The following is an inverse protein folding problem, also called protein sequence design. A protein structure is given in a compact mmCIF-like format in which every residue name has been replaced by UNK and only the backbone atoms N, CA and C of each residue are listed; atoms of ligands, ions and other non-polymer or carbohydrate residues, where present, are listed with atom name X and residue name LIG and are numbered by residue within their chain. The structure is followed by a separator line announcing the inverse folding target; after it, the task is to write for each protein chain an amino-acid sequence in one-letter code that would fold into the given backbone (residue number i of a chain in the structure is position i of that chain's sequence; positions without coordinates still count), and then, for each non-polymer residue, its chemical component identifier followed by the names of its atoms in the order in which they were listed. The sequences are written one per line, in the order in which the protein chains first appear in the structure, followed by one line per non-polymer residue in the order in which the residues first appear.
data_IF_589104576287
#
_entry.id   IF_589104576287
#
_cell.length_a   1.000
_cell.length_b   1.000
_cell.length_c   1.000
_cell.angle_alpha   90.00
_cell.angle_beta   90.00
_cell.angle_gamma   90.00
#
_symmetry.space_group_name_H-M   'P 1'
#
loop_
_entity.id
_entity.type
_entity.pdbx_description
1 polymer ?
#
# COMPACT_ATOMS: atom_id res chain seq x y z
N UNK A 1 71.86 51.00 -80.71
CA UNK A 1 71.29 51.85 -80.05
C UNK A 1 70.13 51.50 -78.92
N UNK A 2 69.33 50.74 -79.48
CA UNK A 2 68.71 49.69 -78.34
C UNK A 2 69.68 48.37 -78.00
N UNK A 3 70.60 48.14 -78.37
CA UNK A 3 71.35 47.22 -77.62
C UNK A 3 72.44 47.29 -76.47
N UNK A 4 73.02 48.48 -76.76
CA UNK A 4 73.79 48.75 -75.54
C UNK A 4 73.48 49.20 -74.48
N UNK A 5 72.18 49.84 -75.01
CA UNK A 5 71.15 50.15 -73.82
C UNK A 5 70.67 49.07 -72.87
N UNK A 6 70.42 47.82 -73.92
CA UNK A 6 70.11 46.44 -73.27
C UNK A 6 71.50 46.11 -72.36
N UNK A 7 72.49 45.88 -72.65
CA UNK A 7 73.68 45.04 -72.13
C UNK A 7 74.13 46.11 -70.98
N UNK A 8 73.92 47.46 -71.00
CA UNK A 8 74.37 48.22 -69.97
C UNK A 8 73.41 47.91 -68.60
N UNK A 9 71.67 48.06 -68.66
CA UNK A 9 71.07 47.42 -67.73
C UNK A 9 71.32 45.82 -67.41
N UNK A 10 71.83 44.93 -68.26
CA UNK A 10 72.35 43.74 -67.39
C UNK A 10 73.72 43.75 -66.99
N UNK A 11 74.55 44.42 -67.03
CA UNK A 11 75.69 44.73 -66.25
C UNK A 11 75.47 45.16 -64.86
N UNK A 12 74.46 46.56 -64.75
CA UNK A 12 74.17 47.14 -63.65
C UNK A 12 73.12 46.29 -62.25
N UNK A 13 72.17 44.91 -63.55
CA UNK A 13 72.00 44.15 -62.27
C UNK A 13 72.71 43.16 -62.37
N UNK A 14 73.95 42.63 -62.62
CA UNK A 14 74.53 41.64 -62.32
C UNK A 14 75.71 41.84 -61.08
N UNK A 15 75.83 43.11 -60.73
CA UNK A 15 76.81 44.04 -59.69
C UNK A 15 75.61 44.53 -58.20
N UNK A 16 74.51 44.68 -58.25
CA UNK A 16 73.29 44.48 -57.54
C UNK A 16 73.11 43.37 -57.00
N UNK A 17 73.07 42.64 -56.09
CA UNK A 17 73.08 41.41 -55.39
C UNK A 17 71.39 41.28 -55.44
N UNK A 18 70.78 39.93 -55.85
CA UNK A 18 69.64 39.53 -56.26
C UNK A 18 68.17 40.54 -55.85
N UNK A 19 67.54 41.38 -56.80
CA UNK A 19 66.84 42.45 -55.47
C UNK A 19 65.94 41.80 -54.87
N UNK A 20 65.55 40.95 -54.67
CA UNK A 20 65.09 40.16 -53.03
C UNK A 20 65.99 40.18 -52.20
N UNK A 21 67.48 40.37 -52.07
CA UNK A 21 68.17 40.39 -50.93
C UNK A 21 68.52 41.54 -50.87
N UNK A 22 67.71 43.17 -51.06
CA UNK A 22 68.13 44.13 -50.81
C UNK A 22 68.10 44.99 -49.23
N UNK A 23 69.16 44.67 -48.38
CA UNK A 23 68.56 45.26 -47.06
C UNK A 23 68.26 46.58 -46.62
N UNK A 24 68.20 47.30 -47.59
CA UNK A 24 67.79 48.29 -47.32
C UNK A 24 66.43 48.99 -46.74
N UNK A 25 65.65 47.86 -47.50
CA UNK A 25 64.30 47.94 -47.58
C UNK A 25 63.35 47.04 -46.71
N UNK A 26 64.27 46.28 -45.71
CA UNK A 26 64.08 45.43 -44.39
C UNK A 26 63.62 46.40 -43.56
N UNK A 27 64.36 47.61 -42.56
CA UNK A 27 63.68 47.67 -41.84
C UNK A 27 62.50 48.79 -41.80
N UNK A 28 61.59 49.01 -43.37
CA UNK A 28 60.52 49.23 -43.36
C UNK A 28 59.39 47.81 -43.33
N UNK A 29 60.04 47.19 -43.74
CA UNK A 29 59.09 45.58 -43.84
C UNK A 29 59.20 45.46 -42.12
N UNK A 30 60.00 45.72 -41.95
CA UNK A 30 59.94 44.79 -39.82
C UNK A 30 59.46 45.58 -39.24
N UNK A 31 59.46 47.07 -39.53
CA UNK A 31 58.33 47.72 -38.79
C UNK A 31 57.37 47.48 -38.71
N UNK A 32 56.45 47.27 -40.66
CA UNK A 32 55.53 46.99 -40.49
C UNK A 32 54.69 45.50 -39.67
N UNK A 33 55.75 44.67 -40.32
CA UNK A 33 55.55 43.37 -39.31
C UNK A 33 55.18 43.45 -38.26
N UNK A 34 56.31 44.62 -36.92
CA UNK A 34 56.40 44.35 -35.84
C UNK A 34 55.11 45.44 -35.39
N UNK A 35 54.46 46.41 -35.82
CA UNK A 35 53.73 47.01 -35.76
C UNK A 35 52.04 45.73 -36.09
N UNK A 36 51.99 45.70 -37.05
CA UNK A 36 50.94 44.57 -37.34
C UNK A 36 50.62 43.45 -36.46
N UNK A 37 51.43 42.59 -36.05
CA UNK A 37 51.73 41.57 -35.10
C UNK A 37 51.61 42.15 -33.60
N UNK A 38 51.86 43.33 -33.75
CA UNK A 38 51.47 44.16 -31.91
C UNK A 38 49.96 44.42 -31.97
N UNK A 39 49.75 44.64 -33.24
CA UNK A 39 47.89 45.30 -32.98
C UNK A 39 47.06 43.83 -33.13
N UNK A 40 47.26 42.34 -33.92
CA UNK A 40 46.94 41.20 -33.91
C UNK A 40 46.65 40.74 -32.42
N UNK A 41 47.94 40.95 -31.62
CA UNK A 41 48.33 40.65 -30.44
C UNK A 41 47.24 40.87 -29.88
N UNK A 42 46.89 42.23 -29.66
CA UNK A 42 46.29 43.07 -28.62
C UNK A 42 45.01 42.69 -28.52
N UNK A 43 44.56 42.48 -30.19
CA UNK A 43 43.23 42.42 -30.52
C UNK A 43 43.04 41.18 -30.08
N UNK A 44 43.82 39.93 -30.49
CA UNK A 44 43.83 38.95 -30.08
C UNK A 44 43.57 38.71 -27.96
N UNK A 45 44.81 39.10 -27.32
CA UNK A 45 44.66 39.24 -25.91
C UNK A 45 43.06 40.40 -25.34
N UNK A 46 42.85 40.92 -25.86
CA UNK A 46 41.82 41.50 -25.24
C UNK A 46 40.23 41.75 -25.85
N UNK A 47 40.29 40.55 -26.93
CA UNK A 47 38.83 40.83 -27.63
C UNK A 47 38.62 39.38 -27.86
N UNK A 48 39.94 38.60 -29.05
CA UNK A 48 39.57 37.58 -29.39
C UNK A 48 39.09 36.22 -27.62
N UNK A 49 40.30 36.22 -27.10
CA UNK A 49 40.73 35.24 -26.12
C UNK A 49 39.51 35.11 -25.01
N UNK A 50 39.62 36.53 -24.28
CA UNK A 50 37.80 37.05 -23.71
C UNK A 50 36.82 36.17 -23.79
N UNK A 51 36.18 36.24 -25.26
CA UNK A 51 35.23 35.92 -25.70
C UNK A 51 35.22 34.72 -25.71
N UNK A 52 36.14 33.91 -25.93
CA UNK A 52 35.96 32.80 -25.81
C UNK A 52 35.92 31.78 -24.57
N UNK A 53 36.76 32.96 -23.53
CA UNK A 53 36.63 32.55 -22.30
C UNK A 53 35.55 32.55 -21.25
N UNK A 54 34.89 33.59 -21.79
CA UNK A 54 33.34 33.41 -21.58
C UNK A 54 32.30 32.79 -21.53
N UNK A 55 31.99 32.25 -23.01
CA UNK A 55 31.20 31.26 -23.65
C UNK A 55 31.96 30.14 -22.73
N UNK A 56 33.14 29.44 -22.64
CA UNK A 56 33.85 28.29 -21.82
C UNK A 56 32.96 28.59 -20.57
N UNK A 57 33.41 29.80 -19.94
CA UNK A 57 32.89 29.68 -18.67
C UNK A 57 31.15 29.87 -18.27
N UNK A 58 30.65 29.94 -19.46
CA UNK A 58 28.96 29.75 -19.38
C UNK A 58 28.97 28.17 -19.55
N UNK A 59 29.51 27.73 -20.42
CA UNK A 59 28.92 26.49 -21.07
C UNK A 59 29.40 25.46 -19.74
N UNK A 60 30.61 25.67 -18.95
CA UNK A 60 30.81 24.96 -17.63
C UNK A 60 30.03 25.63 -16.86
N UNK A 61 29.43 26.12 -16.12
CA UNK A 61 28.22 26.97 -15.19
C UNK A 61 27.16 26.32 -15.75
N UNK A 62 26.37 26.15 -16.38
CA UNK A 62 25.52 25.43 -16.74
C UNK A 62 25.71 24.20 -16.41
N UNK A 63 26.56 23.80 -17.23
CA UNK A 63 26.95 22.05 -17.32
C UNK A 63 26.99 21.76 -15.82
N UNK A 64 27.43 22.87 -15.08
CA UNK A 64 27.85 22.19 -13.56
C UNK A 64 26.54 22.68 -12.52
N UNK A 65 25.66 23.11 -13.08
CA UNK A 65 24.56 23.56 -12.66
C UNK A 65 23.30 22.56 -12.59
N UNK A 66 23.65 22.04 -14.20
CA UNK A 66 22.60 21.02 -14.38
C UNK A 66 22.59 19.72 -13.86
N UNK A 67 24.44 19.35 -13.78
CA UNK A 67 24.82 18.13 -12.52
C UNK A 67 24.09 18.09 -11.42
N UNK A 68 24.15 19.39 -10.90
CA UNK A 68 23.78 19.94 -9.65
C UNK A 68 22.32 19.60 -9.23
N UNK A 69 21.72 20.29 -10.13
CA UNK A 69 20.18 20.11 -10.10
C UNK A 69 20.03 18.23 -10.50
N UNK A 70 20.33 17.72 -11.06
CA UNK A 70 20.20 16.78 -11.72
C UNK A 70 20.57 15.33 -10.44
N UNK A 71 21.48 16.01 -9.53
CA UNK A 71 21.90 14.96 -8.33
C UNK A 71 21.06 15.28 -7.39
N UNK A 72 20.16 16.77 -7.22
CA UNK A 72 19.20 16.89 -6.28
C UNK A 72 17.82 16.37 -6.45
N UNK A 73 17.89 16.08 -7.62
CA UNK A 73 16.50 15.66 -7.87
C UNK A 73 16.68 14.13 -7.76
N UNK A 74 17.80 13.47 -8.00
CA UNK A 74 17.94 12.50 -7.83
C UNK A 74 18.25 11.84 -5.83
N UNK A 75 18.35 12.75 -5.82
CA UNK A 75 18.48 12.18 -4.04
C UNK A 75 16.91 12.93 -3.42
N UNK A 76 16.30 13.83 -3.95
CA UNK A 76 15.07 13.96 -3.87
C UNK A 76 14.03 12.78 -4.16
N UNK A 77 14.05 12.26 -4.86
CA UNK A 77 13.63 11.16 -5.98
C UNK A 77 14.03 9.46 -4.88
N UNK A 78 15.31 9.33 -4.44
CA UNK A 78 15.31 8.55 -3.26
C UNK A 78 14.26 8.39 -2.10
N UNK A 79 14.80 9.69 -1.64
CA UNK A 79 13.83 9.69 0.01
C UNK A 79 12.38 10.04 -0.10
N UNK A 80 11.93 10.46 -1.44
CA UNK A 80 10.45 9.96 -2.08
C UNK A 80 10.28 8.46 -2.36
N UNK A 81 11.01 7.32 -2.43
CA UNK A 81 11.05 6.52 -2.43
C UNK A 81 10.82 5.92 -1.07
N UNK A 82 12.15 5.70 -0.48
CA UNK A 82 12.47 5.33 0.94
C UNK A 82 10.96 5.72 1.98
N UNK A 83 10.52 7.13 1.33
CA UNK A 83 9.50 7.44 2.59
C UNK A 83 7.85 6.85 1.91
N UNK A 84 7.91 6.56 0.64
CA UNK A 84 6.82 5.60 0.24
C UNK A 84 7.07 4.43 0.49
N UNK A 85 8.24 3.84 0.40
CA UNK A 85 7.95 1.96 0.93
C UNK A 85 7.74 2.05 2.62
N UNK A 86 8.59 2.90 3.07
CA UNK A 86 7.52 2.97 4.42
C UNK A 86 6.49 3.38 5.19
N UNK A 87 6.05 3.91 4.43
CA UNK A 87 4.80 4.23 4.70
C UNK A 87 3.55 2.89 4.16
N UNK A 88 4.02 2.39 2.70
CA UNK A 88 3.42 1.23 2.53
C UNK A 88 3.42 0.01 3.54
N UNK A 89 5.14 -0.31 4.22
CA UNK A 89 5.38 -0.86 4.76
C UNK A 89 4.52 -0.81 6.33
N UNK A 90 4.44 0.38 6.81
CA UNK A 90 3.83 1.13 7.97
C UNK A 90 2.58 0.30 7.77
N UNK A 91 1.65 1.00 6.90
CA UNK A 91 0.04 0.87 6.78
C UNK A 91 -0.46 -0.66 6.62
N UNK A 92 0.50 -1.54 5.88
CA UNK A 92 0.66 -3.16 5.73
C UNK A 92 0.56 -3.91 7.32
N UNK A 93 1.36 -3.17 8.28
CA UNK A 93 1.40 -3.45 9.60
C UNK A 93 -0.23 -3.41 9.87
N UNK A 94 -0.12 -2.15 10.10
CA UNK A 94 -1.63 -1.42 10.82
C UNK A 94 -2.78 -2.16 10.09
N UNK A 95 -2.65 -2.60 9.43
CA UNK A 95 -3.94 -3.16 8.64
C UNK A 95 -3.87 -4.73 8.77
N UNK A 96 -2.88 -5.28 9.52
CA UNK A 96 -2.53 -6.49 9.77
C UNK A 96 -3.04 -6.68 11.08
N UNK A 97 -2.75 -5.71 12.19
CA UNK A 97 -3.17 -5.15 13.57
C UNK A 97 -4.33 -5.10 13.53
N UNK A 98 -4.98 -4.46 12.94
CA UNK A 98 -6.43 -3.79 13.24
C UNK A 98 -7.70 -5.15 12.48
N UNK A 99 -6.88 -5.84 11.53
CA UNK A 99 -7.51 -7.33 11.53
C UNK A 99 -7.49 -8.21 12.25
N UNK A 100 -6.18 -8.45 12.48
CA UNK A 100 -6.31 -9.47 14.12
C UNK A 100 -6.76 -8.58 15.40
N UNK A 101 -6.90 -7.67 15.77
CA UNK A 101 -7.73 -6.98 17.14
C UNK A 101 -9.50 -7.22 16.69
N UNK A 102 -9.93 -6.93 15.43
CA UNK A 102 -11.51 -7.15 15.15
C UNK A 102 -11.83 -7.94 15.19
N UNK A 103 -10.76 -9.46 14.96
CA UNK A 103 -11.22 -10.90 14.66
C UNK A 103 -10.64 -11.52 16.34
N UNK A 104 -9.98 -10.54 17.28
CA UNK A 104 -10.30 -11.11 18.50
C UNK A 104 -11.53 -10.27 18.92
N UNK A 105 -11.74 -9.34 18.77
CA UNK A 105 -13.10 -8.61 19.05
C UNK A 105 -14.18 -9.41 19.08
N UNK A 106 -14.44 -9.79 17.68
CA UNK A 106 -15.84 -10.95 16.92
C UNK A 106 -15.49 -11.96 17.47
N UNK A 107 -14.23 -12.73 17.96
CA UNK A 107 -14.48 -14.03 18.93
C UNK A 107 -14.75 -13.97 20.02
N UNK A 108 -14.89 -13.00 20.81
CA UNK A 108 -15.14 -12.68 21.80
C UNK A 108 -16.92 -12.28 22.50
N UNK A 109 -16.82 -11.61 21.14
CA UNK A 109 -18.49 -11.35 21.28
C UNK A 109 -19.00 -12.67 20.75
N UNK A 110 -18.95 -13.27 20.08
CA UNK A 110 -19.28 -14.60 19.37
C UNK A 110 -19.37 -15.54 20.75
N UNK A 111 -18.31 -15.56 21.36
CA UNK A 111 -18.48 -16.83 22.44
C UNK A 111 -19.40 -16.07 23.26
N UNK A 112 -19.38 -14.89 23.82
CA UNK A 112 -20.32 -14.27 24.43
C UNK A 112 -21.70 -14.89 24.51
N UNK A 113 -21.66 -14.00 23.07
CA UNK A 113 -23.82 -14.44 21.95
C UNK A 113 -23.97 -15.64 22.69
N UNK A 114 -22.95 -16.87 22.04
CA UNK A 114 -23.28 -18.15 22.70
C UNK A 114 -23.80 -18.77 24.16
N UNK A 115 -22.78 -18.24 24.84
CA UNK A 115 -23.30 -18.07 26.42
C UNK A 115 -24.17 -17.68 26.51
N UNK A 116 -24.61 -17.03 26.11
CA UNK A 116 -26.09 -16.46 26.30
C UNK A 116 -26.76 -17.28 26.04
N UNK A 117 -26.77 -17.46 24.55
CA UNK A 117 -27.96 -18.00 23.61
C UNK A 117 -27.84 -19.84 24.34
N UNK A 118 -27.38 -20.17 25.07
CA UNK A 118 -27.12 -21.90 25.60
C UNK A 118 -27.60 -21.62 26.87
N UNK A 119 -27.29 -20.36 27.87
CA UNK A 119 -28.17 -19.96 28.97
C UNK A 119 -29.83 -20.13 28.87
N UNK A 120 -30.04 -19.16 28.04
CA UNK A 120 -31.71 -18.98 27.32
C UNK A 120 -32.03 -20.71 27.33
N UNK A 121 -31.52 -21.29 26.66
CA UNK A 121 -31.56 -22.54 25.73
C UNK A 121 -32.15 -23.29 26.82
N UNK A 122 -31.74 -23.50 27.98
CA UNK A 122 -31.30 -24.41 28.73
C UNK A 122 -32.46 -23.90 30.21
N UNK A 123 -32.36 -22.55 30.17
CA UNK A 123 -33.85 -22.42 31.50
C UNK A 123 -34.61 -22.54 30.41
N UNK A 124 -35.49 -22.13 29.08
CA UNK A 124 -36.19 -22.52 28.53
C UNK A 124 -37.04 -24.42 28.14
N UNK A 125 -35.70 -25.23 28.51
CA UNK A 125 -35.35 -26.67 28.10
C UNK A 125 -36.50 -26.88 29.71
N UNK A 126 -35.72 -26.76 30.77
CA UNK A 126 -35.81 -26.48 32.05
C UNK A 126 -37.40 -26.63 32.32
N UNK A 127 -38.20 -24.90 31.69
CA UNK A 127 -38.95 -24.79 32.27
C UNK A 127 -40.35 -25.30 31.08
N UNK A 128 -39.79 -26.23 29.84
CA UNK A 128 -41.06 -26.92 29.35
C UNK A 128 -40.57 -28.58 29.99
N UNK A 129 -39.68 -28.66 30.25
CA UNK A 129 -39.46 -30.22 31.40
C UNK A 129 -40.30 -29.86 32.27
N UNK A 130 -40.75 -28.72 32.91
CA UNK A 130 -41.33 -28.65 34.08
C UNK A 130 -43.08 -28.57 33.76
N UNK A 131 -43.22 -28.02 32.86
CA UNK A 131 -44.23 -27.44 32.31
C UNK A 131 -45.21 -29.43 31.92
N UNK A 132 -44.31 -30.06 30.88
CA UNK A 132 -44.71 -31.24 30.56
C UNK A 132 -44.35 -32.39 31.56
N UNK A 133 -43.72 -32.39 33.02
CA UNK A 133 -44.29 -33.10 34.33
C UNK A 133 -45.66 -32.65 34.44
N UNK A 134 -45.79 -31.47 34.76
CA UNK A 134 -47.28 -31.12 35.44
C UNK A 134 -48.33 -31.16 34.63
N UNK A 135 -48.64 -31.57 33.09
CA UNK A 135 -49.21 -32.25 32.22
C UNK A 135 -49.65 -33.31 32.03
N UNK A 136 -48.29 -34.39 32.55
CA UNK A 136 -48.09 -35.43 32.80
C UNK A 136 -48.88 -35.89 33.82
N UNK A 137 -48.48 -35.44 34.90
CA UNK A 137 -49.41 -35.80 36.44
C UNK A 137 -50.91 -35.49 36.98
N UNK A 138 -51.61 -34.05 36.14
CA UNK A 138 -52.83 -34.22 35.72
C UNK A 138 -53.50 -35.10 34.60
N UNK A 139 -52.53 -35.38 33.44
CA UNK A 139 -53.55 -36.10 33.08
C UNK A 139 -53.38 -37.71 33.26
N UNK A 140 -52.41 -38.21 34.26
CA UNK A 140 -52.43 -39.45 34.79
C UNK A 140 -53.75 -39.17 36.10
N UNK A 141 -53.96 -37.94 36.66
CA UNK A 141 -55.26 -37.91 37.47
C UNK A 141 -56.15 -38.02 36.48
N UNK A 142 -57.02 -37.10 35.48
CA UNK A 142 -57.77 -37.27 34.65
C UNK A 142 -57.74 -38.80 34.11
N UNK A 143 -57.26 -39.27 34.35
CA UNK A 143 -57.33 -40.89 33.63
C UNK A 143 -57.68 -41.99 34.65
N UNK A 144 -57.41 -42.03 35.92
CA UNK A 144 -57.72 -42.20 37.33
C UNK A 144 -59.36 -42.01 37.56
N UNK A 145 -59.64 -40.66 37.42
CA UNK A 145 -60.86 -40.13 37.33
C UNK A 145 -61.89 -40.60 36.55
N UNK A 146 -61.48 -40.74 35.30
CA UNK A 146 -62.05 -41.13 34.07
C UNK A 146 -62.49 -42.49 34.41
N UNK A 147 -61.31 -43.65 34.55
CA UNK A 147 -61.38 -44.97 34.46
C UNK A 147 -61.62 -45.36 36.41
N UNK A 148 -62.08 -44.59 37.37
CA UNK A 148 -63.35 -44.58 38.36
C UNK A 148 -64.48 -44.63 38.11
N UNK A 149 -64.69 -43.58 37.29
CA UNK A 149 -65.87 -43.09 36.59
C UNK A 149 -66.37 -44.47 35.78
N UNK A 150 -65.82 -44.76 34.90
CA UNK A 150 -66.63 -45.87 34.16
C UNK A 150 -66.17 -47.03 34.77
N UNK A 151 -65.50 -47.48 35.61
CA UNK A 151 -65.79 -48.61 36.13
C UNK A 151 -66.99 -48.35 37.63
N UNK A 152 -67.36 -48.04 38.14
CA UNK A 152 -68.85 -47.50 39.02
C UNK A 152 -69.52 -47.45 37.88
N UNK A 153 -69.80 -47.05 36.47
CA UNK A 153 -70.95 -47.28 36.10
C UNK A 153 -71.35 -49.04 35.86
N UNK A 154 -69.90 -49.55 34.59
CA UNK A 154 -70.23 -50.97 34.60
C UNK A 154 -70.54 -51.58 35.90
N UNK A 155 -69.62 -51.59 37.16
CA UNK A 155 -70.09 -52.32 38.33
C UNK A 155 -71.38 -52.08 38.52
N UNK A 156 -72.45 -50.61 39.22
CA UNK A 156 -73.75 -50.36 38.30
C UNK A 156 -74.55 -51.44 38.09
N UNK A 157 -73.78 -51.80 36.60
CA UNK A 157 -74.78 -52.14 35.67
C UNK A 157 -75.23 -53.38 35.81
N UNK A 158 -73.83 -54.11 36.19
CA UNK A 158 -73.64 -55.71 36.32
C UNK A 158 -74.33 -56.32 37.16
N UNK A 159 -73.90 -55.39 38.76
CA UNK A 159 -74.63 -55.49 40.33
C UNK A 159 -75.82 -55.26 40.56
N UNK A 160 -77.17 -55.83 41.04
CA UNK A 160 -78.05 -55.69 41.31
C UNK A 160 -78.61 -54.86 42.10
N UNK A 161 -77.51 -54.12 42.78
CA UNK A 161 -77.28 -53.01 44.11
C UNK A 161 -76.06 -52.04 43.97
N UNK A 162 -76.36 -50.91 44.73
CA UNK A 162 -75.43 -49.16 44.30
C UNK A 162 -74.27 -49.60 44.69
N UNK A 163 -72.92 -49.66 43.17
CA UNK A 163 -71.65 -49.70 43.72
C UNK A 163 -71.14 -49.49 44.40
N UNK A 164 -70.35 -49.60 45.48
CA UNK A 164 -69.60 -48.92 46.38
C UNK A 164 -68.51 -48.30 45.95
N UNK A 165 -68.67 -46.65 45.82
CA UNK A 165 -67.60 -45.91 44.90
C UNK A 165 -66.23 -46.07 45.73
N UNK A 166 -66.43 -46.38 47.30
CA UNK A 166 -65.02 -46.51 47.73
C UNK A 166 -64.56 -47.19 47.45
N UNK A 167 -64.87 -48.66 47.24
CA UNK A 167 -64.35 -49.77 46.85
C UNK A 167 -63.74 -50.02 45.60
N UNK A 168 -64.51 -49.85 44.92
CA UNK A 168 -63.88 -49.23 43.04
C UNK A 168 -62.58 -48.17 43.05
N UNK A 169 -62.94 -46.91 43.87
CA UNK A 169 -61.36 -45.97 43.39
C UNK A 169 -60.37 -46.82 43.95
N UNK A 170 -60.79 -47.17 45.63
CA UNK A 170 -59.71 -48.45 45.47
C UNK A 170 -58.45 -49.15 44.78
N UNK A 171 -59.48 -50.02 44.59
CA UNK A 171 -59.32 -50.96 43.00
C UNK A 171 -58.78 -50.43 42.06
N UNK A 172 -59.34 -49.62 41.02
CA UNK A 172 -58.70 -48.76 39.97
C UNK A 172 -57.18 -48.12 40.83
N UNK A 173 -56.98 -47.16 42.15
CA UNK A 173 -55.89 -46.66 42.20
C UNK A 173 -54.84 -47.58 42.57
N UNK A 174 -54.92 -48.99 43.14
CA UNK A 174 -54.32 -50.32 43.17
C UNK A 174 -53.84 -50.87 42.01
N UNK A 175 -54.68 -51.02 41.09
CA UNK A 175 -54.38 -51.40 39.54
C UNK A 175 -53.62 -50.55 38.92
N UNK A 176 -54.04 -49.25 39.13
CA UNK A 176 -53.08 -48.15 38.46
C UNK A 176 -51.66 -48.15 39.03
N UNK A 177 -51.28 -48.02 39.98
CA UNK A 177 -50.02 -48.47 40.86
C UNK A 177 -49.39 -49.17 40.75
N UNK A 178 -50.20 -50.74 40.67
CA UNK A 178 -49.24 -52.48 40.59
C UNK A 178 -49.31 -52.40 38.54
N UNK A 179 -49.41 -51.68 37.68
CA UNK A 179 -48.64 -51.81 36.33
C UNK A 179 -47.69 -51.16 35.39
N UNK A 180 -46.67 -51.04 36.46
CA UNK A 180 -45.55 -50.05 36.25
C UNK A 180 -44.58 -50.94 37.03
N UNK A 181 -44.18 -52.00 36.91
CA UNK A 181 -43.40 -52.87 36.95
C UNK A 181 -43.44 -54.05 35.53
#
# INVERSE_FOLDING_TARGET
MADEALVAAEEAAGAAGMPQLELSTFPNQIFWLVLTLIAIYLILSRIALPRIGAVLAERQGTITNDIAAAEDLKRKAGEAEDAYNKALADARTEAGEIVAATRAEIQAELAEATAHADAEISAKAAESEARIAEIRAGALQSVEEVAGEAAAEIVSALSSGPADASAVQAAVAERMQGGGQ
#
